data_IF_242746587159
#
_entry.id   IF_242746587159
#
_cell.length_a   1.000
_cell.length_b   1.000
_cell.length_c   1.000
_cell.angle_alpha   90.00
_cell.angle_beta   90.00
_cell.angle_gamma   90.00
#
_symmetry.space_group_name_H-M   'P 1'
#
loop_
_entity.id
_entity.type
_entity.pdbx_description
1 polymer ?
#
# COMPACT_ATOMS: atom_id res chain seq x y z
N UNK A 1 21.52 -6.21 22.29
CA UNK A 1 21.56 -6.04 20.27
C UNK A 1 21.70 -4.63 20.41
N UNK A 2 22.55 -4.02 19.18
CA UNK A 2 22.58 -2.44 18.83
C UNK A 2 21.08 -2.52 18.55
N UNK A 3 20.31 -1.03 18.31
CA UNK A 3 19.05 -0.56 17.51
C UNK A 3 19.61 -0.25 16.32
N UNK A 4 18.96 -0.70 15.12
CA UNK A 4 19.25 -0.40 14.15
C UNK A 4 19.54 1.44 13.97
N UNK A 5 20.09 1.71 13.14
CA UNK A 5 20.47 3.04 12.98
C UNK A 5 18.91 3.95 12.35
N UNK A 6 19.36 4.93 12.59
CA UNK A 6 17.86 5.90 12.58
C UNK A 6 18.69 7.12 11.52
N UNK A 7 17.64 7.16 10.95
CA UNK A 7 17.45 8.91 9.87
C UNK A 7 18.65 10.15 11.50
N UNK A 8 19.33 11.52 10.74
CA UNK A 8 19.69 12.05 11.73
C UNK A 8 18.27 12.50 12.15
N UNK A 9 17.23 13.40 11.16
CA UNK A 9 16.45 14.11 11.09
C UNK A 9 15.31 13.46 11.96
N UNK A 10 15.31 12.29 12.57
CA UNK A 10 14.64 11.63 12.96
C UNK A 10 15.01 11.80 14.85
N UNK A 11 16.32 11.45 14.41
CA UNK A 11 17.06 11.87 16.76
C UNK A 11 16.68 12.67 16.79
N UNK A 12 17.42 14.10 15.91
CA UNK A 12 17.00 15.18 16.34
C UNK A 12 15.67 15.57 16.93
N UNK A 13 14.72 15.10 16.41
CA UNK A 13 13.46 15.18 16.36
C UNK A 13 13.04 14.88 17.63
N UNK A 14 13.70 13.35 18.30
CA UNK A 14 13.39 12.91 19.80
C UNK A 14 14.02 13.51 20.50
N UNK A 15 14.86 14.15 20.38
CA UNK A 15 15.55 14.65 21.28
C UNK A 15 16.56 14.03 22.31
N UNK A 16 16.63 12.42 21.94
CA UNK A 16 17.41 11.60 23.18
C UNK A 16 18.95 11.56 22.69
N UNK A 17 19.33 12.32 22.07
CA UNK A 17 20.64 12.81 21.59
C UNK A 17 21.99 14.09 21.27
N UNK A 18 22.72 14.59 22.74
CA UNK A 18 23.25 15.70 22.22
C UNK A 18 23.88 15.02 21.47
N UNK A 19 24.06 15.63 20.02
CA UNK A 19 24.91 15.33 18.84
C UNK A 19 25.64 16.60 19.03
N UNK A 20 26.61 16.80 18.57
CA UNK A 20 27.50 17.94 18.13
C UNK A 20 27.53 18.28 16.99
N UNK A 21 27.51 19.47 16.16
CA UNK A 21 27.47 20.01 15.12
C UNK A 21 28.12 18.56 13.75
N UNK A 22 29.57 18.78 13.96
CA UNK A 22 30.06 18.06 13.30
C UNK A 22 29.55 16.47 13.03
N UNK A 23 29.39 15.86 14.16
CA UNK A 23 28.49 14.47 14.44
C UNK A 23 27.24 14.73 13.37
N UNK A 24 26.21 15.08 13.46
CA UNK A 24 25.54 15.84 12.79
C UNK A 24 25.51 15.80 11.11
N UNK A 25 26.38 16.20 10.80
CA UNK A 25 27.37 16.46 9.50
C UNK A 25 27.58 15.22 8.76
N UNK A 26 28.51 14.72 9.53
CA UNK A 26 29.05 13.32 9.03
C UNK A 26 27.89 11.60 8.85
N UNK A 27 27.20 12.15 10.14
CA UNK A 27 25.85 11.28 9.87
C UNK A 27 25.18 11.68 8.68
N UNK A 28 24.83 13.05 8.37
CA UNK A 28 24.33 13.16 6.97
C UNK A 28 24.52 13.08 6.01
N UNK A 29 25.95 13.33 6.13
CA UNK A 29 26.76 12.94 4.61
C UNK A 29 26.86 11.22 4.37
N UNK A 30 26.94 10.61 5.42
CA UNK A 30 26.78 8.92 5.52
C UNK A 30 25.79 8.64 5.44
N UNK A 31 24.57 9.45 5.17
CA UNK A 31 23.20 8.43 5.06
C UNK A 31 22.69 8.38 3.74
N UNK A 32 22.10 6.96 3.21
CA UNK A 32 22.48 6.76 2.14
C UNK A 32 21.15 7.30 1.76
N UNK A 33 20.65 8.46 0.66
CA UNK A 33 19.76 8.73 -0.43
C UNK A 33 19.50 7.82 -1.44
N UNK A 34 18.44 7.71 -2.06
CA UNK A 34 18.09 6.73 -3.10
C UNK A 34 17.91 7.70 -3.95
N UNK A 35 18.82 7.14 -5.42
CA UNK A 35 18.23 8.37 -6.58
C UNK A 35 16.62 8.05 -6.79
N UNK A 36 16.22 9.17 -7.39
CA UNK A 36 14.64 9.54 -7.90
C UNK A 36 14.36 9.84 -9.55
N UNK A 37 15.78 9.68 -10.15
CA UNK A 37 15.95 10.62 -11.59
C UNK A 37 15.05 9.36 -12.70
N UNK A 38 14.90 8.25 -12.42
CA UNK A 38 14.86 6.91 -13.12
C UNK A 38 13.22 6.62 -12.85
N UNK A 39 12.46 7.21 -12.33
CA UNK A 39 10.73 6.71 -12.06
C UNK A 39 10.02 6.38 -13.16
N UNK A 40 10.13 5.79 -13.80
CA UNK A 40 8.83 5.66 -14.97
C UNK A 40 7.94 4.27 -15.00
N UNK A 41 6.72 4.49 -15.06
CA UNK A 41 6.59 2.96 -15.81
C UNK A 41 6.76 2.14 -16.27
N UNK A 42 6.55 1.12 -15.99
CA UNK A 42 7.68 -0.13 -16.84
C UNK A 42 6.47 -0.73 -17.52
N UNK A 43 7.43 -1.53 -18.82
CA UNK A 43 6.67 -2.29 -19.85
C UNK A 43 5.47 -3.08 -19.42
N UNK A 44 5.46 -3.70 -18.27
CA UNK A 44 5.08 -4.80 -18.08
C UNK A 44 3.23 -4.10 -17.14
N UNK A 45 3.45 -2.94 -16.78
CA UNK A 45 2.53 -2.57 -16.13
C UNK A 45 1.24 -2.20 -17.27
N UNK A 46 -0.09 -2.38 -17.32
CA UNK A 46 -0.93 -2.15 -17.76
C UNK A 46 -1.13 -0.98 -18.58
N UNK A 47 -1.44 -0.47 -19.61
CA UNK A 47 -1.18 0.91 -20.29
C UNK A 47 -2.39 1.74 -19.41
N UNK A 48 -3.52 1.20 -19.34
CA UNK A 48 -4.70 1.92 -18.02
C UNK A 48 -4.05 2.22 -17.09
N UNK A 49 -3.33 1.61 -16.45
CA UNK A 49 -2.67 2.27 -15.12
C UNK A 49 -1.45 2.87 -15.28
N UNK A 50 -1.03 3.51 -16.25
CA UNK A 50 0.77 3.88 -16.37
C UNK A 50 -0.20 5.95 -16.07
N UNK A 51 -1.64 6.03 -16.37
CA UNK A 51 -1.72 7.66 -16.84
C UNK A 51 -1.92 7.42 -14.27
N UNK A 52 -2.25 6.43 -13.67
CA UNK A 52 -2.51 6.33 -12.41
C UNK A 52 -1.28 6.33 -11.62
N UNK A 53 -0.43 5.58 -12.06
CA UNK A 53 1.23 5.74 -11.90
C UNK A 53 1.94 6.91 -11.60
N UNK A 54 1.42 7.48 -13.02
CA UNK A 54 2.44 8.67 -12.84
C UNK A 54 1.99 10.09 -12.14
N UNK A 55 0.66 9.87 -12.12
CA UNK A 55 -0.03 10.76 -10.80
C UNK A 55 0.53 10.42 -9.27
N UNK A 56 0.57 9.48 -8.95
CA UNK A 56 0.82 8.93 -7.79
C UNK A 56 2.12 8.98 -7.63
N UNK A 57 3.30 8.47 -8.35
CA UNK A 57 4.02 8.91 -8.42
C UNK A 57 5.22 10.47 -8.58
N UNK A 58 4.24 11.22 -9.25
CA UNK A 58 4.72 12.71 -9.28
C UNK A 58 4.07 13.13 -7.85
N UNK A 59 2.77 12.91 -7.09
CA UNK A 59 2.88 13.19 -5.71
C UNK A 59 4.06 12.71 -5.07
N UNK A 60 4.30 10.95 -5.09
CA UNK A 60 5.21 10.86 -3.66
C UNK A 60 6.84 11.27 -3.73
N UNK A 61 6.99 11.93 -5.26
CA UNK A 61 8.52 12.69 -5.35
C UNK A 61 8.40 14.24 -4.83
N UNK A 62 6.84 14.69 -5.05
CA UNK A 62 6.91 16.47 -4.18
C UNK A 62 6.81 16.30 -2.71
N UNK A 63 6.59 14.97 -2.28
CA UNK A 63 6.55 15.02 -1.01
C UNK A 63 8.33 14.49 -0.10
N UNK A 64 8.77 13.84 -1.50
CA UNK A 64 10.55 13.44 -1.38
C UNK A 64 10.63 11.76 -0.62
N UNK A 65 9.43 11.37 -1.40
CA UNK A 65 9.67 9.31 -0.07
C UNK A 65 9.25 9.02 -1.29
N UNK A 66 9.34 8.92 -2.57
CA UNK A 66 9.31 7.99 -3.72
C UNK A 66 11.04 8.09 -4.39
N UNK A 67 11.67 6.88 -4.66
CA UNK A 67 13.06 6.42 -5.02
C UNK A 67 12.68 5.45 -6.44
N UNK A 68 14.06 5.59 -7.18
CA UNK A 68 14.18 4.06 -7.96
C UNK A 68 13.73 3.13 -7.59
N UNK A 69 14.24 2.71 -6.29
CA UNK A 69 13.70 1.48 -5.85
C UNK A 69 12.42 1.45 -5.88
N UNK A 70 11.20 2.33 -5.77
CA UNK A 70 9.93 2.31 -5.26
C UNK A 70 8.60 1.70 -6.40
N UNK A 71 9.96 1.68 -7.72
CA UNK A 71 8.79 1.90 -8.63
C UNK A 71 8.39 0.60 -8.57
N UNK A 72 8.48 -0.82 -8.42
CA UNK A 72 7.91 -1.68 -8.32
C UNK A 72 7.16 -1.80 -7.13
N UNK A 73 7.19 -1.55 -5.94
CA UNK A 73 5.98 -1.38 -4.83
C UNK A 73 5.04 -0.71 -5.38
N UNK A 74 4.85 0.65 -6.08
CA UNK A 74 4.20 1.38 -6.98
C UNK A 74 2.99 0.48 -8.11
N UNK A 75 3.81 -0.31 -8.90
CA UNK A 75 2.99 -0.95 -9.86
C UNK A 75 2.11 -2.22 -8.95
N UNK A 76 2.94 -2.52 -7.83
CA UNK A 76 2.45 -3.63 -7.04
C UNK A 76 0.89 -3.21 -6.72
N UNK A 77 1.11 -2.69 -6.16
CA UNK A 77 -0.07 -1.75 -5.42
C UNK A 77 -1.42 -0.86 -6.58
N UNK A 78 -0.81 -0.63 -7.89
CA UNK A 78 -1.54 -0.22 -9.05
C UNK A 78 -2.69 -1.87 -9.42
N UNK A 79 -1.95 -2.84 -9.72
CA UNK A 79 -2.42 -3.69 -10.34
C UNK A 79 -2.95 -4.96 -8.72
N UNK A 80 -2.88 -4.66 -7.70
CA UNK A 80 -3.42 -5.28 -6.33
C UNK A 80 -4.69 -4.55 -6.48
N UNK A 81 -4.76 -3.20 -6.73
CA UNK A 81 -6.20 -1.71 -6.80
C UNK A 81 -7.29 -2.19 -7.61
N UNK A 82 -6.53 -2.87 -9.44
CA UNK A 82 -7.33 -3.04 -9.95
C UNK A 82 -7.99 -4.46 -9.92
N UNK A 83 -6.98 -5.65 -9.56
CA UNK A 83 -7.94 -6.70 -9.36
C UNK A 83 -8.91 -6.72 -8.06
N UNK A 84 -8.28 -6.59 -7.38
CA UNK A 84 -9.70 -5.74 -5.95
C UNK A 84 -10.93 -5.15 -6.62
N UNK A 85 -10.56 -4.18 -7.63
CA UNK A 85 -12.28 -3.48 -7.93
C UNK A 85 -12.58 -5.03 -8.82
N UNK A 86 -11.82 -5.37 -9.91
CA UNK A 86 -12.48 -6.15 -10.67
C UNK A 86 -13.29 -7.31 -10.36
N UNK A 87 -12.76 -8.00 -9.00
CA UNK A 87 -13.40 -9.00 -8.16
C UNK A 87 -14.52 -8.65 -7.52
N UNK A 88 -14.66 -6.76 -7.02
CA UNK A 88 -15.38 -6.60 -6.32
C UNK A 88 -16.52 -6.11 -7.24
N UNK A 89 -16.12 -5.29 -8.40
CA UNK A 89 -17.63 -5.79 -9.38
C UNK A 89 -18.31 -6.96 -9.78
N UNK A 90 -17.19 -8.36 -9.48
CA UNK A 90 -18.09 -9.30 -9.81
C UNK A 90 -18.69 -9.89 -8.99
N UNK A 91 -18.65 -9.37 -7.93
CA UNK A 91 -19.02 -10.21 -6.60
C UNK A 91 -20.42 -9.17 -6.27
N UNK A 92 -20.94 -7.41 -6.68
CA UNK A 92 -21.56 -6.93 -7.04
C UNK A 92 -22.74 -7.66 -7.52
N UNK A 93 -22.89 -7.73 -8.99
CA UNK A 93 -23.25 -8.31 -10.00
C UNK A 93 -23.88 -9.86 -9.81
N UNK A 94 -23.09 -10.80 -8.81
CA UNK A 94 -23.38 -11.75 -8.44
C UNK A 94 -24.49 -12.12 -7.52
N UNK A 95 -25.01 -13.20 -7.23
CA UNK A 95 -26.04 -13.94 -6.04
C UNK A 95 -24.98 -14.67 -5.45
N UNK A 96 -24.99 -14.69 -4.25
CA UNK A 96 -24.12 -15.50 -3.23
C UNK A 96 -25.27 -16.57 -2.80
N UNK A 97 -26.37 -17.36 -3.38
CA UNK A 97 -27.36 -18.07 -3.65
C UNK A 97 -27.65 -18.62 -5.22
N UNK A 98 -27.90 -19.37 -5.45
CA UNK A 98 -27.67 -20.14 -6.79
C UNK A 98 -29.12 -20.82 -6.63
N UNK A 99 -30.35 -20.42 -7.40
CA UNK A 99 -31.64 -21.43 -7.34
C UNK A 99 -31.20 -22.64 -8.84
N UNK A 100 -31.19 -23.39 -8.51
CA UNK A 100 -31.75 -24.81 -9.66
C UNK A 100 -32.72 -25.56 -9.67
N UNK A 101 -33.24 -26.15 -10.46
CA UNK A 101 -34.41 -27.10 -10.52
C UNK A 101 -34.00 -28.24 -10.37
N UNK A 102 -34.15 -29.05 -9.46
CA UNK A 102 -34.36 -30.92 -9.42
C UNK A 102 -35.13 -31.55 -9.54
N UNK A 103 -35.04 -32.16 -10.77
CA UNK A 103 -36.24 -33.28 -10.90
C UNK A 103 -36.09 -34.38 -9.94
N UNK A 104 -37.08 -34.31 -9.62
CA UNK A 104 -37.55 -36.21 -8.45
C UNK A 104 -37.54 -37.10 -9.62
N UNK A 105 -36.36 -37.83 -9.67
CA UNK A 105 -36.47 -39.03 -10.51
C UNK A 105 -35.72 -40.37 -9.72
N UNK A 106 -36.91 -40.86 -8.56
CA UNK A 106 -36.87 -42.09 -8.16
C UNK A 106 -38.11 -42.58 -8.49
N UNK A 107 -38.17 -43.43 -9.05
CA UNK A 107 -39.37 -44.39 -9.34
C UNK A 107 -39.56 -45.73 -8.43
N UNK A 108 -40.26 -46.25 -7.90
CA UNK A 108 -41.12 -47.24 -7.92
C UNK A 108 -42.57 -47.14 -7.53
N UNK A 109 -42.60 -48.12 -8.84
CA UNK A 109 -44.21 -48.17 -9.27
C UNK A 109 -44.70 -47.82 -10.32
N UNK A 110 -43.68 -47.05 -11.16
CA UNK A 110 -44.29 -46.68 -13.23
C UNK A 110 -44.87 -45.81 -13.06
N UNK A 111 -45.51 -44.75 -12.21
CA UNK A 111 -46.09 -43.29 -12.55
C UNK A 111 -45.12 -42.37 -12.37
N UNK A 112 -45.00 -41.57 -13.26
CA UNK A 112 -44.13 -40.46 -12.81
C UNK A 112 -45.60 -38.84 -12.95
N UNK A 113 -45.68 -38.10 -12.15
CA UNK A 113 -45.80 -36.90 -11.83
C UNK A 113 -44.89 -35.38 -11.81
N UNK A 114 -45.10 -34.89 -12.94
CA UNK A 114 -44.18 -33.83 -12.74
C UNK A 114 -44.57 -33.10 -11.62
N UNK A 115 -43.30 -32.62 -10.95
CA UNK A 115 -42.74 -32.05 -9.66
C UNK A 115 -41.25 -31.51 -10.31
N UNK A 116 -40.64 -30.39 -10.28
CA UNK A 116 -39.63 -29.86 -10.09
C UNK A 116 -39.91 -29.28 -8.98
N UNK A 117 -38.59 -29.54 -7.85
CA UNK A 117 -38.67 -28.85 -6.56
C UNK A 117 -37.32 -27.64 -7.06
N UNK A 118 -37.73 -26.31 -6.04
CA UNK A 118 -36.56 -25.16 -6.59
C UNK A 118 -35.71 -25.51 -5.59
N UNK A 119 -34.05 -25.66 -5.45
CA UNK A 119 -33.27 -26.21 -4.86
C UNK A 119 -32.17 -24.81 -4.57
N UNK A 120 -32.01 -23.84 -3.27
CA UNK A 120 -31.55 -22.86 -3.08
C UNK A 120 -30.14 -23.53 -2.14
N UNK A 121 -29.05 -23.41 -2.97
CA UNK A 121 -27.66 -23.27 -2.77
C UNK A 121 -26.61 -22.32 -2.72
N UNK A 122 -25.48 -22.15 -1.87
CA UNK A 122 -24.74 -21.54 -2.27
C UNK A 122 -23.69 -21.12 -3.02
N UNK A 123 -23.15 -20.42 -3.75
CA UNK A 123 -22.34 -20.02 -4.85
C UNK A 123 -20.90 -20.77 -4.11
N UNK A 124 -20.01 -21.38 -4.87
CA UNK A 124 -18.61 -21.95 -4.80
C UNK A 124 -17.84 -21.05 -5.13
N UNK A 125 -18.20 -20.28 -6.25
CA UNK A 125 -17.65 -19.25 -7.36
C UNK A 125 -17.46 -18.28 -6.00
N UNK A 126 -18.96 -17.59 -5.76
CA UNK A 126 -18.97 -16.29 -5.30
C UNK A 126 -18.18 -16.48 -3.83
N UNK A 127 -17.78 -17.56 -3.11
CA UNK A 127 -16.96 -18.22 -1.97
C UNK A 127 -15.40 -17.89 -2.33
N UNK A 128 -15.19 -18.43 -3.39
CA UNK A 128 -13.87 -18.05 -4.43
C UNK A 128 -13.64 -16.61 -4.72
N UNK A 129 -14.85 -15.67 -5.15
CA UNK A 129 -14.32 -14.49 -5.26
C UNK A 129 -14.50 -13.45 -4.44
N UNK A 130 -15.10 -13.80 -2.98
CA UNK A 130 -14.85 -13.01 -1.66
C UNK A 130 -13.40 -13.43 -1.03
N UNK A 131 -12.74 -14.61 -1.38
CA UNK A 131 -11.68 -15.19 -0.37
C UNK A 131 -10.50 -14.33 -1.74
N UNK A 132 -10.84 -13.99 -2.80
CA UNK A 132 -9.41 -13.48 -3.33
C UNK A 132 -9.38 -11.64 -3.07
N UNK A 133 -11.32 -11.36 -3.06
CA UNK A 133 -11.53 -9.94 -2.34
C UNK A 133 -10.50 -9.88 -1.57
N UNK A 134 -10.80 -10.52 -0.66
CA UNK A 134 -10.00 -10.04 1.06
C UNK A 134 -8.80 -10.12 0.84
N UNK A 135 -8.05 -10.93 -0.25
CA UNK A 135 -6.76 -11.31 -0.07
C UNK A 135 -6.03 -9.67 -1.37
N UNK A 136 -6.50 -9.48 -2.31
CA UNK A 136 -6.26 -8.09 -3.09
C UNK A 136 -5.96 -7.29 -1.95
N UNK A 137 -6.90 -7.12 -1.41
CA UNK A 137 -7.51 -5.93 -0.50
C UNK A 137 -6.36 -6.07 0.83
N UNK A 138 -5.97 -6.42 1.13
CA UNK A 138 -4.73 -7.19 1.95
C UNK A 138 -3.28 -6.50 1.14
N UNK A 139 -3.34 -7.11 -0.05
CA UNK A 139 -1.89 -7.03 -0.70
C UNK A 139 -2.08 -5.56 -0.95
N UNK A 140 -3.46 -4.84 -1.94
CA UNK A 140 -3.38 -3.35 -1.82
C UNK A 140 -3.26 -2.60 -0.75
N UNK A 141 -3.45 -3.14 0.15
CA UNK A 141 -3.30 -2.19 2.06
C UNK A 141 -1.97 -2.43 2.58
N UNK A 142 -1.44 -3.09 2.25
CA UNK A 142 0.28 -3.29 2.64
C UNK A 142 0.78 -2.24 1.46
N UNK A 143 0.79 -2.77 0.45
CA UNK A 143 1.49 -1.95 -0.47
C UNK A 143 1.64 -0.34 -0.29
N UNK A 144 -0.08 0.03 0.07
CA UNK A 144 -0.25 1.06 0.38
C UNK A 144 0.06 1.99 1.64
N UNK A 145 0.62 0.88 2.64
CA UNK A 145 1.28 1.50 4.20
C UNK A 145 2.91 1.28 3.77
N UNK A 146 3.28 0.72 2.95
CA UNK A 146 4.66 0.54 2.51
C UNK A 146 5.32 1.81 1.75
N UNK A 147 4.54 2.61 0.96
CA UNK A 147 4.32 3.63 -0.06
C UNK A 147 4.24 5.19 0.76
N UNK A 148 3.75 4.98 1.96
CA UNK A 148 3.38 6.31 2.54
C UNK A 148 1.77 6.71 1.90
N UNK A 149 1.15 5.84 1.22
CA UNK A 149 -0.25 6.37 0.79
C UNK A 149 -1.67 6.74 1.79
N UNK A 150 -1.17 5.77 2.89
CA UNK A 150 -2.13 6.12 3.72
C UNK A 150 -1.85 7.38 5.41
N UNK A 151 -2.64 7.90 5.72
CA UNK A 151 -2.70 8.85 6.84
C UNK A 151 -1.68 8.62 7.64
N UNK A 152 -2.06 7.82 8.21
CA UNK A 152 -1.20 6.98 9.53
C UNK A 152 0.15 6.25 9.03
N UNK A 153 0.60 6.20 7.67
CA UNK A 153 2.08 5.99 7.31
C UNK A 153 2.52 7.12 6.88
N UNK A 154 2.31 8.16 6.46
CA UNK A 154 2.48 9.50 6.28
C UNK A 154 3.15 10.37 7.72
N UNK A 155 2.24 10.12 8.66
CA UNK A 155 2.01 10.39 9.76
C UNK A 155 3.82 10.08 10.43
N UNK A 156 4.32 9.15 9.89
CA UNK A 156 5.70 8.23 10.35
C UNK A 156 6.53 8.59 9.53
N UNK A 157 6.15 9.30 8.59
CA UNK A 157 7.23 9.34 7.82
C UNK A 157 7.78 11.11 8.26
N UNK A 158 6.97 11.92 8.28
CA UNK A 158 6.73 13.34 8.86
C UNK A 158 7.69 13.83 10.03
N UNK A 159 8.64 13.81 9.70
CA UNK A 159 9.39 14.56 10.57
C UNK A 159 8.94 15.90 10.80
N UNK A 160 8.38 16.34 11.93
CA UNK A 160 8.19 17.54 12.59
C UNK A 160 9.42 18.67 11.59
N UNK A 161 9.36 19.19 10.81
CA UNK A 161 10.69 20.71 10.74
C UNK A 161 10.95 21.40 12.27
N UNK A 162 11.93 21.01 13.00
CA UNK A 162 12.46 22.00 13.75
C UNK A 162 12.33 23.47 13.15
N UNK A 163 11.70 24.50 14.12
CA UNK A 163 11.92 26.14 13.45
C UNK A 163 13.20 25.79 13.77
N UNK A 164 13.85 26.02 12.74
CA UNK A 164 15.84 26.69 12.88
C UNK A 164 15.70 27.93 13.55
N UNK A 165 15.84 27.64 15.12
CA UNK A 165 16.10 28.84 16.29
C UNK A 165 17.33 29.97 15.20
N UNK A 166 16.98 30.63 15.19
CA UNK A 166 18.25 31.53 14.67
C UNK A 166 19.50 31.39 16.34
N UNK A 167 20.85 31.10 16.00
CA UNK A 167 21.80 30.93 16.72
C UNK A 167 21.84 32.02 17.85
N UNK A 168 22.02 31.86 19.38
CA UNK A 168 22.02 32.83 20.12
C UNK A 168 23.06 33.47 20.24
N UNK A 169 22.98 34.99 19.97
CA UNK A 169 24.40 35.43 20.50
C UNK A 169 25.45 34.75 20.75
N UNK A 170 25.13 34.36 21.80
CA UNK A 170 26.16 33.41 22.55
C UNK A 170 26.93 31.90 21.47
N UNK A 171 25.94 31.34 20.93
CA UNK A 171 26.62 30.38 19.97
C UNK A 171 27.42 31.06 18.69
N UNK A 172 26.74 31.90 18.49
CA UNK A 172 27.79 32.93 17.67
C UNK A 172 28.78 33.14 17.80
N UNK A 173 28.99 33.81 19.12
CA UNK A 173 30.25 34.07 19.51
C UNK A 173 31.49 33.05 20.41
N UNK A 174 31.14 31.88 20.51
CA UNK A 174 31.64 31.39 21.40
C UNK A 174 31.26 30.14 20.92
N UNK A 175 30.95 29.65 19.67
CA UNK A 175 30.41 27.98 18.95
C UNK A 175 31.61 27.50 18.85
N UNK A 176 32.73 27.54 18.52
CA UNK A 176 34.18 26.72 17.82
C UNK A 176 34.87 26.70 19.17
N UNK A 177 34.80 26.80 20.43
CA UNK A 177 35.47 26.25 21.22
C UNK A 177 35.07 24.86 21.77
#
# INVERSE_FOLDING_TARGET
>A
MARPRQPIDLLLYKGNKNLTKQEIEERQAAEIKAPSDKIRAPSYLPKDLRRDFKKISDELIAIGIMSNLDVDALCRYLISRKLYLQVTNELLNRSPIVQYEKGEDDSVDGELIPGTTTVEIFSSVYADLTLNQDKFFKQCRQAASDLGLTISSRCKLVVPKKEEKEPSEFEERFGDV
#
